data_IF_073361059292
#
_entry.id   IF_073361059292
#
_cell.length_a   1.000
_cell.length_b   1.000
_cell.length_c   1.000
_cell.angle_alpha   90.00
_cell.angle_beta   90.00
_cell.angle_gamma   90.00
#
_symmetry.space_group_name_H-M   'P 1'
#
loop_
_entity.id
_entity.type
_entity.pdbx_description
1 polymer ?
#
# COMPACT_ATOMS: atom_id res chain seq x y z
N UNK A 1 13.78 17.10 0.27
CA UNK A 1 12.52 16.67 1.22
C UNK A 1 12.07 17.99 2.19
N UNK A 2 13.42 17.45 2.89
CA UNK A 2 12.72 19.01 4.33
C UNK A 2 13.33 20.33 4.10
N UNK A 3 14.48 20.50 3.14
CA UNK A 3 15.01 21.44 2.37
C UNK A 3 14.13 22.11 1.48
N UNK A 4 13.04 21.56 1.13
CA UNK A 4 12.23 21.66 0.03
C UNK A 4 10.68 22.01 1.11
N UNK A 5 10.77 22.16 2.09
CA UNK A 5 9.72 22.54 3.28
C UNK A 5 8.84 21.30 3.86
N UNK A 6 9.23 20.10 2.87
CA UNK A 6 8.30 18.47 2.78
C UNK A 6 8.81 17.92 3.89
N UNK A 7 8.12 17.76 4.81
CA UNK A 7 7.89 17.14 6.25
C UNK A 7 7.64 15.90 5.87
N UNK A 8 8.59 14.66 6.10
CA UNK A 8 8.32 13.11 5.82
C UNK A 8 7.89 12.71 7.28
N UNK A 9 7.10 11.86 7.39
CA UNK A 9 6.57 11.75 8.51
C UNK A 9 7.02 9.87 8.31
N UNK A 10 6.78 8.98 9.21
CA UNK A 10 7.05 7.84 8.85
C UNK A 10 5.75 7.09 10.03
N UNK A 11 5.28 6.06 9.32
CA UNK A 11 3.98 5.22 9.93
C UNK A 11 3.66 3.89 9.21
N UNK A 12 4.42 3.48 9.68
CA UNK A 12 4.63 1.71 9.69
C UNK A 12 3.49 0.92 9.81
N UNK A 13 2.92 0.37 8.84
CA UNK A 13 1.58 -0.89 8.96
C UNK A 13 1.86 -1.62 9.59
N UNK A 14 3.53 -2.28 8.90
CA UNK A 14 3.91 -3.57 10.35
C UNK A 14 4.51 -3.11 11.47
N UNK A 15 5.16 -4.16 12.41
CA UNK A 15 6.16 -4.00 13.32
C UNK A 15 7.48 -4.41 12.56
N UNK A 16 8.65 -4.05 13.05
CA UNK A 16 9.98 -4.92 12.87
C UNK A 16 9.62 -6.50 12.71
N UNK A 17 9.29 -6.74 13.75
CA UNK A 17 8.83 -7.94 14.00
C UNK A 17 8.14 -8.87 12.91
N UNK A 18 7.23 -8.01 12.60
CA UNK A 18 6.42 -8.63 11.40
C UNK A 18 7.18 -8.84 9.94
N UNK A 19 8.41 -8.66 10.32
CA UNK A 19 9.52 -8.99 8.72
C UNK A 19 10.58 -10.17 9.43
N UNK A 20 9.51 -10.96 9.91
CA UNK A 20 10.42 -12.24 10.04
C UNK A 20 10.45 -13.09 8.88
N UNK A 21 10.72 -13.88 8.26
CA UNK A 21 11.09 -14.62 6.86
C UNK A 21 9.63 -15.36 6.52
N UNK A 22 9.59 -15.77 7.92
CA UNK A 22 8.48 -17.07 7.74
C UNK A 22 7.00 -15.96 7.46
N UNK A 23 6.45 -14.82 8.10
CA UNK A 23 5.81 -13.71 7.89
C UNK A 23 6.01 -13.23 6.33
N UNK A 24 7.12 -13.10 5.88
CA UNK A 24 7.19 -12.63 4.71
C UNK A 24 6.97 -13.52 3.64
N UNK A 25 7.07 -14.84 3.70
CA UNK A 25 7.15 -15.68 3.30
C UNK A 25 5.64 -16.71 2.87
N UNK A 26 4.58 -16.04 4.16
CA UNK A 26 3.31 -16.44 4.46
C UNK A 26 2.94 -15.42 3.48
N UNK A 27 3.32 -13.58 2.94
CA UNK A 27 2.45 -13.14 2.42
C UNK A 27 3.13 -13.28 0.79
N UNK A 28 4.06 -13.73 0.64
CA UNK A 28 4.44 -14.04 -0.66
C UNK A 28 3.47 -15.20 -1.64
N UNK A 29 3.53 -16.23 -0.55
CA UNK A 29 2.52 -17.55 -1.46
C UNK A 29 1.18 -16.93 -1.30
N UNK A 30 0.83 -15.87 -0.50
CA UNK A 30 -0.63 -15.43 -0.85
C UNK A 30 -1.07 -14.28 -2.28
N UNK A 31 0.27 -13.66 -2.32
CA UNK A 31 0.02 -12.70 -3.73
C UNK A 31 0.50 -13.56 -5.50
N UNK A 32 1.21 -14.67 -5.12
CA UNK A 32 1.52 -15.27 -6.00
C UNK A 32 0.09 -16.57 -6.05
N UNK A 33 -0.58 -16.88 -5.78
CA UNK A 33 -2.09 -17.22 -6.02
C UNK A 33 -2.62 -16.40 -7.40
N UNK A 34 -3.22 -17.58 -8.06
CA UNK A 34 -3.62 -17.29 -9.68
C UNK A 34 -4.94 -16.92 -9.20
N UNK A 35 -5.70 -16.73 -7.71
CA UNK A 35 -7.65 -16.33 -7.65
C UNK A 35 -6.88 -15.29 -6.96
N UNK A 36 -8.18 -14.11 -6.72
CA UNK A 36 -7.90 -12.89 -6.27
C UNK A 36 -8.01 -13.22 -5.17
N UNK A 37 -7.97 -14.08 -4.46
CA UNK A 37 -8.64 -14.24 -3.03
C UNK A 37 -7.23 -14.32 -2.26
N UNK A 38 -6.59 -14.60 -2.71
CA UNK A 38 -5.00 -14.64 -2.63
C UNK A 38 -4.46 -13.22 -1.94
N UNK A 39 -5.39 -11.89 -2.86
CA UNK A 39 -4.84 -10.48 -2.77
C UNK A 39 -5.73 -10.34 -1.56
N UNK A 40 -6.98 -10.46 -1.49
CA UNK A 40 -8.32 -9.85 -0.73
C UNK A 40 -7.74 -10.65 0.59
N UNK A 41 -7.18 -11.77 0.80
CA UNK A 41 -6.56 -12.23 2.32
C UNK A 41 -5.03 -11.47 2.41
N UNK A 42 -4.22 -11.10 1.37
CA UNK A 42 -3.36 -9.88 1.87
C UNK A 42 -3.88 -8.95 2.36
N UNK A 43 -4.47 -8.16 1.96
CA UNK A 43 -5.06 -6.89 2.37
C UNK A 43 -5.46 -6.96 3.45
N UNK A 44 -6.85 -8.49 4.05
CA UNK A 44 -7.10 -8.03 5.19
C UNK A 44 -5.96 -8.29 6.24
N UNK A 45 -4.83 -9.33 6.59
CA UNK A 45 -3.41 -8.69 6.93
C UNK A 45 -2.69 -7.51 7.19
N UNK A 46 -3.34 -6.97 5.89
CA UNK A 46 -2.54 -4.88 5.78
C UNK A 46 -3.67 -4.31 6.92
N UNK A 47 -4.72 -4.52 6.88
CA UNK A 47 -5.77 -4.41 7.54
C UNK A 47 -6.13 -4.55 8.83
N UNK A 48 -5.77 -5.48 9.21
CA UNK A 48 -5.52 -5.86 10.71
C UNK A 48 -4.22 -4.99 11.47
N UNK A 49 -3.30 -4.63 10.55
CA UNK A 49 -2.39 -4.15 11.57
C UNK A 49 -2.11 -2.32 10.95
N UNK A 50 -3.05 -1.98 10.12
CA UNK A 50 -3.09 -1.00 9.77
C UNK A 50 -3.36 -0.05 10.50
N UNK A 51 -4.21 -0.25 11.75
CA UNK A 51 -5.04 0.86 12.59
C UNK A 51 -4.64 1.83 12.90
N UNK A 52 -3.09 1.50 13.34
CA UNK A 52 -2.24 3.07 14.04
C UNK A 52 -2.03 4.33 13.04
N UNK A 53 -1.42 3.30 11.69
CA UNK A 53 -0.94 4.31 10.65
C UNK A 53 -2.08 4.50 10.08
N UNK A 54 -2.60 4.06 9.48
CA UNK A 54 -4.15 4.72 8.74
C UNK A 54 -4.56 6.11 9.84
N UNK A 55 -4.94 5.76 10.73
CA UNK A 55 -5.24 6.60 12.11
C UNK A 55 -4.54 8.15 12.34
N UNK A 56 -3.22 7.79 12.15
CA UNK A 56 -2.63 8.33 12.17
C UNK A 56 -2.86 10.10 10.39
N UNK A 57 -2.84 9.29 9.36
CA UNK A 57 -2.81 9.44 8.23
C UNK A 57 -4.08 10.42 7.86
N UNK A 58 -5.09 9.75 8.46
CA UNK A 58 -6.36 9.72 8.26
C UNK A 58 -6.86 11.28 9.69
N UNK A 59 -6.32 11.34 10.81
CA UNK A 59 -6.20 12.76 11.46
C UNK A 59 -5.57 13.65 10.74
N UNK A 60 -4.69 13.69 10.30
CA UNK A 60 -3.53 14.71 9.43
C UNK A 60 -4.91 14.97 8.08
N UNK A 61 -5.76 14.37 7.46
CA UNK A 61 -6.55 14.84 6.37
C UNK A 61 -7.42 15.67 7.10
N UNK A 62 -8.10 15.28 8.42
CA UNK A 62 -9.31 15.72 8.96
C UNK A 62 -8.77 17.25 9.10
N UNK A 63 -6.97 17.38 9.57
CA UNK A 63 -6.92 18.88 9.99
C UNK A 63 -6.96 19.73 8.72
N UNK A 64 -7.41 19.31 7.40
CA UNK A 64 -6.49 19.79 6.36
C UNK A 64 -7.81 21.12 6.29
N UNK A 65 -7.54 22.01 5.72
CA UNK A 65 -8.60 22.90 5.41
C UNK A 65 -9.33 22.71 4.59
N UNK A 66 -10.87 23.08 4.44
CA UNK A 66 -11.79 22.66 3.90
C UNK A 66 -11.59 23.64 2.09
N UNK A 67 -11.74 22.65 1.11
CA UNK A 67 -11.45 23.38 -0.01
C UNK A 67 -12.26 24.62 -0.56
N UNK A 68 -12.01 25.40 -1.29
CA UNK A 68 -12.49 26.86 -1.28
C UNK A 68 -13.80 26.53 -2.05
N UNK A 69 -14.46 27.21 -1.80
CA UNK A 69 -16.02 26.85 -2.35
C UNK A 69 -15.87 27.84 -4.03
N UNK A 70 -16.92 26.85 -4.82
CA UNK A 70 -16.57 27.27 -6.45
C UNK A 70 -17.23 28.27 -6.42
N UNK A 71 -16.35 30.21 -6.50
CA UNK A 71 -16.46 30.85 -6.59
C UNK A 71 -17.25 31.15 -8.55
N UNK A 72 -18.60 31.69 -8.58
CA UNK A 72 -18.99 31.74 -9.94
C UNK A 72 -17.99 33.09 -10.49
N UNK A 73 -17.13 33.31 -10.37
CA UNK A 73 -16.74 34.28 -11.22
C UNK A 73 -14.77 34.53 -10.84
N UNK A 74 -14.47 34.71 -12.59
CA UNK A 74 -13.18 34.63 -12.51
C UNK A 74 -12.30 35.71 -11.61
N UNK A 75 -11.42 35.87 -10.59
CA UNK A 75 -10.64 36.51 -10.63
C UNK A 75 -10.27 37.62 -11.93
N UNK A 76 -10.90 38.81 -12.00
CA UNK A 76 -10.71 40.17 -12.66
C UNK A 76 -8.86 40.51 -12.64
N UNK A 77 -8.28 40.55 -13.11
CA UNK A 77 -7.16 40.86 -13.08
C UNK A 77 -6.98 42.35 -12.71
N UNK A 78 -6.83 42.76 -11.55
CA UNK A 78 -7.00 44.12 -11.12
C UNK A 78 -5.47 44.07 -10.59
N UNK A 79 -4.44 44.46 -11.20
CA UNK A 79 -3.34 44.79 -10.57
C UNK A 79 -3.49 45.37 -9.23
N UNK A 80 -3.17 45.02 -7.69
CA UNK A 80 -2.52 46.21 -6.59
C UNK A 80 -1.72 45.45 -5.68
N UNK A 81 -0.67 45.76 -5.98
CA UNK A 81 0.18 45.57 -4.82
C UNK A 81 0.07 45.84 -3.75
N UNK A 82 -0.11 44.81 -2.68
CA UNK A 82 -0.47 45.29 -0.98
C UNK A 82 1.44 45.53 -0.86
N UNK A 83 1.54 46.59 -0.55
CA UNK A 83 2.79 46.40 -0.17
C UNK A 83 2.52 45.98 1.84
N UNK A 84 3.30 44.93 2.04
CA UNK A 84 3.10 44.45 3.04
C UNK A 84 4.14 45.65 4.41
N UNK A 85 3.18 46.60 5.20
CA UNK A 85 4.38 47.61 5.95
C UNK A 85 4.73 46.88 7.17
N UNK A 86 5.72 46.86 7.18
CA UNK A 86 6.58 46.03 8.29
C UNK A 86 6.30 46.88 9.62
N UNK A 87 5.18 46.97 10.41
CA UNK A 87 5.58 47.40 11.30
C UNK A 87 6.35 46.54 12.61
N UNK A 88 7.20 47.24 12.98
CA UNK A 88 7.91 47.01 14.41
C UNK A 88 7.15 46.69 15.61
N UNK A 89 6.67 46.47 16.32
CA UNK A 89 6.51 46.60 17.50
C UNK A 89 7.52 45.46 18.50
N UNK A 90 7.84 46.57 19.09
CA UNK A 90 9.33 45.75 20.71
C UNK A 90 7.97 45.16 21.82
N UNK A 91 7.79 44.41 21.55
CA UNK A 91 7.14 43.67 23.06
C UNK A 91 6.98 42.50 22.95
N UNK A 92 8.12 42.25 24.41
CA UNK A 92 8.39 41.28 25.00
C UNK A 92 7.76 39.55 24.54
N UNK A 93 7.95 38.79 23.46
CA UNK A 93 7.66 37.69 22.39
C UNK A 93 7.08 36.09 23.62
N UNK A 94 6.63 36.65 23.74
CA UNK A 94 5.88 35.04 24.05
C UNK A 94 5.72 34.38 22.89
N UNK A 95 6.50 33.54 22.26
CA UNK A 95 6.61 32.73 21.04
C UNK A 95 5.59 31.73 21.08
N UNK A 96 4.10 31.87 21.04
CA UNK A 96 3.56 30.95 20.74
C UNK A 96 3.76 30.48 18.96
N UNK A 97 4.47 29.78 19.11
CA UNK A 97 4.49 28.96 17.82
C UNK A 97 3.42 28.35 17.32
N UNK A 98 3.24 29.23 16.12
CA UNK A 98 2.07 29.28 15.14
C UNK A 98 2.00 27.47 14.58
N UNK A 99 1.07 27.34 14.61
CA UNK A 99 0.69 25.55 14.73
C UNK A 99 0.63 25.71 13.36
N UNK A 100 2.01 24.80 12.54
CA UNK A 100 2.18 24.68 11.54
C UNK A 100 0.54 24.44 10.70
N UNK A 101 -0.62 24.92 9.67
CA UNK A 101 -1.58 24.62 9.57
C UNK A 101 -1.24 23.29 8.20
N UNK A 102 -1.64 22.07 8.27
CA UNK A 102 -1.28 21.22 7.25
C UNK A 102 -1.97 21.44 6.26
N UNK A 103 -1.33 21.73 5.01
CA UNK A 103 -2.11 22.23 3.50
C UNK A 103 -2.19 21.29 2.37
N UNK A 104 -1.76 19.80 2.72
CA UNK A 104 -1.45 18.71 1.64
C UNK A 104 -0.28 17.62 2.07
N UNK A 105 -1.59 16.97 2.05
CA UNK A 105 -0.40 14.74 2.13
C UNK A 105 0.05 13.98 0.73
N UNK A 106 1.22 13.80 0.75
CA UNK A 106 1.45 12.68 -0.37
C UNK A 106 1.63 11.41 0.37
N UNK A 107 0.87 10.78 0.09
CA UNK A 107 0.64 9.38 1.10
C UNK A 107 1.01 8.00 0.00
N UNK A 108 2.12 7.87 0.10
CA UNK A 108 2.71 6.38 -0.68
C UNK A 108 3.36 5.04 0.26
N UNK A 109 3.48 4.15 0.07
CA UNK A 109 3.94 3.28 0.39
C UNK A 109 5.47 2.77 -0.32
N UNK A 110 6.07 1.32 -0.34
CA UNK A 110 7.19 1.62 -1.20
C UNK A 110 7.08 1.15 -2.82
N UNK A 111 5.85 0.55 -3.37
CA UNK A 111 5.44 0.56 -5.00
C UNK A 111 4.33 1.36 -5.07
N UNK A 112 3.81 2.09 -3.98
CA UNK A 112 2.72 2.63 -4.06
C UNK A 112 0.96 2.08 -4.49
N UNK A 113 1.39 0.67 -4.50
CA UNK A 113 0.43 -0.36 -5.08
C UNK A 113 -0.47 -1.12 -4.02
N UNK A 114 -0.31 -1.56 -2.97
CA UNK A 114 -0.74 -2.78 -2.24
C UNK A 114 -1.08 -1.74 -0.66
N UNK A 115 -0.68 -1.29 0.10
CA UNK A 115 -0.92 -0.58 1.90
C UNK A 115 -1.48 0.97 1.14
N UNK A 116 -0.92 1.35 0.23
CA UNK A 116 -1.37 2.61 -0.45
C UNK A 116 -3.12 2.32 -0.63
N UNK A 117 -2.91 1.48 -1.75
CA UNK A 117 -4.23 1.15 -2.79
C UNK A 117 -5.52 1.07 -1.43
N UNK A 118 -5.40 -0.08 -0.61
CA UNK A 118 -6.42 -0.46 0.38
C UNK A 118 -6.44 0.93 0.99
N UNK A 119 -5.59 1.57 1.54
CA UNK A 119 -5.98 3.38 2.27
C UNK A 119 -6.94 3.55 1.51
N UNK A 120 -6.36 4.24 0.28
CA UNK A 120 -7.22 4.87 -0.76
C UNK A 120 -8.86 4.43 -0.89
N UNK A 121 -8.76 3.09 -0.96
CA UNK A 121 -9.78 2.29 -1.29
C UNK A 121 -10.89 2.13 -0.29
N UNK A 122 -10.51 2.38 0.96
CA UNK A 122 -11.22 2.57 2.41
C UNK A 122 -11.37 4.04 2.80
N UNK A 123 -10.82 4.81 2.20
CA UNK A 123 -11.18 6.78 2.35
C UNK A 123 -12.28 6.58 1.29
N UNK A 124 -12.20 6.16 0.14
CA UNK A 124 -13.33 6.44 -0.59
C UNK A 124 -13.99 5.87 -0.34
N UNK A 125 -14.46 4.85 -0.23
CA UNK A 125 -15.50 4.13 -0.16
C UNK A 125 -15.82 4.86 1.27
N UNK A 126 -15.59 5.06 1.99
CA UNK A 126 -15.69 5.84 3.49
C UNK A 126 -16.86 7.38 2.72
N UNK A 127 -15.81 8.21 2.20
CA UNK A 127 -16.36 8.80 1.29
C UNK A 127 -18.01 8.56 0.18
N UNK A 128 -18.20 7.60 -0.40
CA UNK A 128 -19.52 7.39 -0.57
C UNK A 128 -18.78 7.48 -2.21
N UNK A 129 -17.97 7.70 -2.64
CA UNK A 129 -17.51 7.03 -3.98
C UNK A 129 -17.77 5.85 -4.61
N UNK A 130 -18.32 5.94 -5.80
CA UNK A 130 -18.69 4.36 -6.60
C UNK A 130 -17.61 3.21 -5.92
N UNK A 131 -18.06 2.03 -6.08
CA UNK A 131 -17.15 1.12 -5.85
C UNK A 131 -16.54 1.19 -7.19
N UNK A 132 -16.76 1.12 -8.43
CA UNK A 132 -16.64 1.02 -9.54
C UNK A 132 -15.55 2.16 -9.76
N UNK A 133 -15.81 2.95 -9.42
CA UNK A 133 -14.46 4.31 -10.21
C UNK A 133 -13.42 3.92 -8.64
N UNK A 134 -13.72 3.17 -7.51
CA UNK A 134 -12.22 3.14 -6.59
C UNK A 134 -11.53 2.39 -7.23
N UNK A 135 -12.22 0.99 -8.20
CA UNK A 135 -11.45 0.02 -8.41
C UNK A 135 -10.92 0.44 -9.73
N UNK A 136 -11.19 1.20 -10.77
CA UNK A 136 -10.84 2.15 -11.72
C UNK A 136 -9.68 2.79 -11.84
N UNK A 137 -9.68 3.80 -9.82
CA UNK A 137 -8.48 4.86 -9.89
C UNK A 137 -7.15 3.43 -9.35
N UNK A 138 -7.85 2.65 -8.41
CA UNK A 138 -6.57 1.12 -8.07
C UNK A 138 -6.06 1.35 -9.33
N UNK A 139 -6.86 0.70 -10.24
CA UNK A 139 -6.10 0.08 -11.71
C UNK A 139 -5.30 0.91 -12.38
N UNK A 140 -5.50 2.48 -12.10
CA UNK A 140 -4.42 3.17 -13.00
C UNK A 140 -2.83 3.03 -12.64
N UNK A 141 -2.95 2.56 -11.17
CA UNK A 141 -1.30 1.87 -10.92
C UNK A 141 -1.15 0.97 -11.89
N UNK A 142 -1.72 -0.04 -12.85
CA UNK A 142 -1.37 -0.60 -13.91
C UNK A 142 -0.10 0.14 -15.07
N UNK A 143 -0.70 1.69 -15.23
CA UNK A 143 -0.16 2.40 -16.24
C UNK A 143 1.06 3.33 -15.63
N UNK A 144 1.07 3.44 -14.08
CA UNK A 144 1.52 3.97 -13.48
C UNK A 144 3.19 2.88 -13.43
N UNK A 145 3.16 1.65 -12.97
CA UNK A 145 3.81 0.78 -12.92
C UNK A 145 4.25 0.21 -14.55
N UNK A 146 3.58 0.54 -15.75
CA UNK A 146 4.22 0.31 -17.18
C UNK A 146 5.40 0.04 -17.26
N UNK A 147 6.31 1.25 -17.16
CA UNK A 147 7.56 1.68 -17.70
C UNK A 147 8.24 1.03 -16.96
N UNK A 148 8.12 0.55 -15.48
CA UNK A 148 9.02 -0.55 -14.69
C UNK A 148 8.77 -1.83 -14.56
N UNK A 149 7.64 -2.64 -15.55
CA UNK A 149 6.79 -3.96 -14.88
C UNK A 149 7.98 -4.61 -15.34
N UNK A 150 8.80 -4.76 -15.92
CA UNK A 150 9.77 -5.83 -17.22
C UNK A 150 10.88 -5.77 -15.63
N UNK A 151 11.39 -4.71 -15.41
CA UNK A 151 12.55 -4.39 -14.21
C UNK A 151 12.15 -5.10 -13.42
N UNK A 152 10.92 -4.89 -12.55
CA UNK A 152 10.33 -5.16 -11.09
C UNK A 152 10.10 -6.68 -11.10
N UNK A 153 9.56 -7.35 -12.47
CA UNK A 153 9.51 -8.81 -12.80
C UNK A 153 10.49 -9.67 -12.71
N UNK A 154 11.77 -8.76 -13.78
CA UNK A 154 13.13 -9.45 -13.59
C UNK A 154 13.66 -9.66 -12.25
N UNK A 155 14.13 -8.59 -11.45
CA UNK A 155 14.49 -8.71 -10.17
C UNK A 155 14.03 -9.32 -9.33
N UNK A 156 12.33 -9.86 -9.34
CA UNK A 156 11.70 -10.78 -8.70
C UNK A 156 11.95 -11.64 -8.65
N UNK A 157 11.98 -12.32 -10.36
CA UNK A 157 12.64 -13.82 -10.82
C UNK A 157 14.05 -13.96 -10.12
N UNK A 158 14.69 -13.46 -10.16
CA UNK A 158 15.88 -13.55 -9.61
C UNK A 158 16.32 -13.00 -8.05
N UNK A 159 15.20 -13.05 -7.03
CA UNK A 159 15.27 -13.06 -6.04
C UNK A 159 15.20 -14.72 -5.20
N UNK A 160 16.49 -14.55 -3.75
CA UNK A 160 16.22 -16.08 -3.81
C UNK A 160 15.07 -16.83 -3.49
N UNK A 161 14.46 -15.93 -2.57
CA UNK A 161 12.84 -16.50 -1.82
C UNK A 161 11.93 -16.41 -3.23
N UNK A 162 12.02 -15.96 -4.45
CA UNK A 162 10.80 -16.34 -5.35
C UNK A 162 11.40 -17.07 -6.11
N UNK A 163 12.74 -17.68 -6.04
CA UNK A 163 13.56 -18.52 -6.94
C UNK A 163 12.82 -20.15 -5.96
N UNK A 164 13.26 -19.88 -5.11
CA UNK A 164 12.90 -21.12 -3.63
C UNK A 164 11.37 -21.59 -4.06
N UNK A 165 10.33 -20.32 -4.21
CA UNK A 165 9.12 -20.68 -4.35
C UNK A 165 9.05 -21.61 -5.40
N UNK A 166 9.45 -21.16 -6.77
CA UNK A 166 9.34 -22.16 -7.91
C UNK A 166 9.90 -23.25 -7.81
N UNK A 167 10.93 -23.22 -7.25
CA UNK A 167 11.64 -24.73 -6.80
C UNK A 167 10.73 -25.82 -6.19
N UNK A 168 10.23 -25.04 -5.31
CA UNK A 168 9.11 -26.06 -4.19
C UNK A 168 8.23 -26.45 -5.08
N UNK A 169 7.85 -25.45 -6.06
CA UNK A 169 6.42 -26.01 -6.95
C UNK A 169 6.83 -26.94 -8.23
N UNK A 170 8.04 -27.32 -8.25
CA UNK A 170 8.78 -28.47 -9.38
C UNK A 170 8.64 -29.81 -8.29
N UNK A 171 9.62 -29.81 -7.04
CA UNK A 171 8.80 -30.95 -6.39
C UNK A 171 7.58 -32.04 -5.91
N UNK A 172 6.55 -30.84 -5.80
CA UNK A 172 5.40 -31.24 -6.29
C UNK A 172 4.55 -31.82 -7.25
N UNK A 173 5.05 -31.22 -8.49
CA UNK A 173 4.74 -32.09 -9.65
C UNK A 173 4.92 -33.66 -9.63
N UNK A 174 5.86 -33.68 -9.03
CA UNK A 174 6.78 -35.43 -9.34
C UNK A 174 6.03 -36.12 -8.81
N UNK A 175 4.96 -36.21 -7.49
CA UNK A 175 4.25 -36.87 -6.70
C UNK A 175 3.29 -37.20 -6.71
N UNK A 176 2.55 -36.43 -7.39
CA UNK A 176 0.46 -36.48 -7.77
C UNK A 176 -0.15 -36.42 -9.11
N UNK A 177 0.36 -38.15 -9.55
CA UNK A 177 -1.34 -38.31 -10.61
C UNK A 177 -2.66 -38.57 -9.66
N UNK A 178 -3.09 -37.57 -9.16
CA UNK A 178 -4.77 -37.97 -9.20
C UNK A 178 -5.02 -36.86 -7.70
N UNK A 179 -5.52 -35.98 -8.46
CA UNK A 179 -6.86 -35.53 -7.14
C UNK A 179 -6.43 -33.77 -7.38
N UNK A 180 -7.41 -32.76 -7.55
CA UNK A 180 -8.09 -31.46 -7.96
C UNK A 180 -7.46 -31.10 -6.48
N UNK A 181 -6.32 -30.25 -5.94
CA UNK A 181 -6.48 -29.85 -4.81
C UNK A 181 -5.92 -28.36 -4.69
N UNK A 182 -6.37 -27.17 -4.89
CA UNK A 182 -6.22 -25.92 -4.44
C UNK A 182 -5.67 -25.40 -3.07
N UNK A 183 -4.70 -25.69 -2.59
CA UNK A 183 -4.13 -25.30 -1.70
C UNK A 183 -3.11 -25.00 -1.16
N UNK A 184 -2.52 -24.33 -0.77
CA UNK A 184 -0.82 -24.35 -0.60
C UNK A 184 -0.79 -25.13 0.80
N UNK A 185 0.32 -25.46 0.54
CA UNK A 185 0.69 -26.19 2.46
C UNK A 185 2.14 -25.64 2.86
N UNK A 186 1.67 -25.94 4.48
CA UNK A 186 2.93 -25.06 5.46
C UNK A 186 4.22 -25.56 4.75
N UNK A 187 4.68 -26.78 4.56
CA UNK A 187 5.63 -26.69 3.59
C UNK A 187 6.70 -25.65 2.63
N UNK A 188 5.79 -25.15 2.05
CA UNK A 188 5.91 -24.04 0.71
C UNK A 188 6.40 -22.42 1.97
N UNK A 189 5.75 -22.43 2.84
CA UNK A 189 6.03 -21.45 3.83
C UNK A 189 7.55 -21.28 4.49
N UNK A 190 7.66 -22.32 4.57
CA UNK A 190 8.69 -22.86 5.51
C UNK A 190 9.92 -22.52 4.69
N UNK A 191 10.23 -23.35 2.81
CA UNK A 191 11.25 -23.42 2.52
C UNK A 191 11.70 -21.90 1.77
N UNK A 192 10.35 -20.68 1.39
CA UNK A 192 11.03 -19.77 1.50
C UNK A 192 11.27 -18.95 2.62
N UNK A 193 10.46 -19.21 3.74
CA UNK A 193 11.02 -18.76 5.03
C UNK A 193 12.58 -18.74 5.31
N UNK A 194 12.69 -20.23 5.00
CA UNK A 194 14.40 -20.56 4.81
C UNK A 194 15.16 -20.12 4.28
N UNK A 195 14.41 -19.47 3.13
CA UNK A 195 15.56 -18.93 2.19
C UNK A 195 15.64 -17.24 2.07
N UNK A 196 14.57 -16.83 2.91
CA UNK A 196 14.50 -15.49 3.13
C UNK A 196 15.68 -15.41 4.35
N UNK A 197 15.90 -15.68 5.43
CA UNK A 197 16.66 -16.23 6.52
C UNK A 197 17.98 -16.51 6.08
N UNK A 198 18.56 -16.79 4.68
CA UNK A 198 19.49 -17.48 4.02
C UNK A 198 19.94 -16.02 3.40
N UNK A 199 18.98 -15.11 2.81
CA UNK A 199 19.41 -13.96 2.09
C UNK A 199 19.73 -12.84 3.12
N UNK A 200 19.06 -12.71 4.28
CA UNK A 200 19.33 -11.65 5.27
C UNK A 200 20.85 -12.07 6.12
N UNK A 201 21.53 -13.40 6.37
CA UNK A 201 22.29 -14.00 6.56
C UNK A 201 23.88 -13.68 5.75
N UNK A 202 23.28 -13.50 4.44
CA UNK A 202 24.42 -13.05 3.18
C UNK A 202 24.67 -11.45 2.94
N UNK A 203 23.80 -10.69 3.59
CA UNK A 203 24.48 -8.77 3.30
C UNK A 203 25.66 -8.88 4.66
N UNK A 204 26.14 -9.77 5.20
CA UNK A 204 27.55 -9.46 6.21
C UNK A 204 28.53 -10.06 5.42
N UNK A 205 28.45 -11.37 4.14
CA UNK A 205 29.88 -11.66 3.91
C UNK A 205 29.61 -12.01 2.41
N UNK A 206 29.55 -11.03 1.44
CA UNK A 206 29.64 -11.14 0.51
C UNK A 206 31.17 -11.93 -0.40
N UNK A 207 31.10 -13.04 0.00
CA UNK A 207 32.52 -13.81 -0.29
C UNK A 207 31.66 -15.53 -0.82
N UNK A 208 31.69 -16.00 -1.54
CA UNK A 208 31.46 -17.51 -1.61
C UNK A 208 30.62 -18.35 -1.20
N UNK A 209 29.26 -18.42 -1.98
CA UNK A 209 29.07 -19.94 -2.39
C UNK A 209 28.12 -20.26 -3.75
N UNK A 210 28.54 -20.42 -4.72
CA UNK A 210 28.00 -20.76 -5.85
C UNK A 210 27.03 -22.01 -5.67
N UNK A 211 25.75 -21.69 -5.08
CA UNK A 211 24.77 -22.68 -5.03
C UNK A 211 24.98 -23.14 -6.56
N UNK A 212 24.62 -24.17 -6.79
CA UNK A 212 24.65 -25.40 -7.86
C UNK A 212 23.44 -24.46 -8.97
N UNK A 213 23.99 -24.12 -10.25
CA UNK A 213 23.07 -23.41 -11.05
C UNK A 213 21.88 -24.74 -11.38
N UNK A 214 20.65 -25.35 -10.80
CA UNK A 214 19.76 -25.88 -11.20
C UNK A 214 19.38 -25.46 -12.09
N UNK A 215 19.64 -25.67 -13.68
CA UNK A 215 18.91 -25.49 -14.69
C UNK A 215 17.54 -25.54 -14.17
N UNK A 216 16.55 -24.19 -14.96
CA UNK A 216 14.89 -24.58 -14.40
C UNK A 216 14.65 -24.57 -15.95
N UNK A 217 13.41 -25.41 -16.11
CA UNK A 217 12.55 -25.53 -17.09
C UNK A 217 12.11 -24.41 -17.87
N UNK A 218 12.20 -24.35 -19.16
CA UNK A 218 11.30 -23.19 -19.60
C UNK A 218 9.86 -22.77 -19.23
N UNK A 219 9.45 -24.05 -19.33
CA UNK A 219 7.59 -23.77 -18.66
C UNK A 219 7.59 -23.64 -17.38
N UNK A 220 8.62 -23.82 -16.21
CA UNK A 220 8.55 -22.90 -14.86
C UNK A 220 9.08 -21.45 -15.06
N UNK A 221 9.79 -21.28 -16.12
CA UNK A 221 10.10 -19.88 -15.90
C UNK A 221 9.14 -19.24 -16.28
N UNK A 222 8.48 -19.55 -17.42
CA UNK A 222 6.97 -19.19 -17.84
C UNK A 222 6.30 -19.06 -16.78
N UNK A 223 5.88 -20.13 -16.37
CA UNK A 223 5.02 -19.90 -14.63
C UNK A 223 5.37 -18.93 -13.97
N UNK A 224 6.41 -18.66 -13.18
CA UNK A 224 7.54 -17.99 -12.59
C UNK A 224 7.16 -16.41 -12.97
N UNK A 225 7.39 -15.91 -14.51
CA UNK A 225 7.24 -14.98 -14.84
C UNK A 225 5.44 -14.38 -14.85
N UNK A 226 4.50 -15.19 -14.72
CA UNK A 226 3.03 -14.98 -14.43
C UNK A 226 2.73 -14.95 -13.18
N UNK A 227 3.39 -15.52 -12.05
CA UNK A 227 3.28 -15.21 -10.73
C UNK A 227 3.87 -13.82 -10.60
N UNK A 228 5.09 -13.18 -11.05
CA UNK A 228 5.54 -12.23 -10.91
C UNK A 228 4.68 -11.47 -11.54
N UNK A 229 4.13 -11.71 -12.28
CA UNK A 229 3.55 -10.14 -13.05
C UNK A 229 2.23 -10.14 -11.89
N UNK A 230 1.31 -11.09 -11.78
CA UNK A 230 0.38 -10.90 -10.78
C UNK A 230 0.81 -10.00 -9.55
N UNK A 231 2.17 -10.42 -8.96
CA UNK A 231 2.17 -10.11 -7.85
C UNK A 231 2.52 -8.53 -8.06
N UNK A 232 3.15 -7.75 -8.96
CA UNK A 232 2.62 -6.47 -9.76
C UNK A 232 1.85 -5.98 -10.06
N UNK A 233 0.42 -6.57 -10.23
CA UNK A 233 -0.87 -6.39 -10.65
C UNK A 233 -1.47 -5.84 -10.09
N UNK A 234 -2.50 -4.68 -10.53
CA UNK A 234 -3.23 -3.86 -9.46
C UNK A 234 -4.65 -4.08 -10.27
N UNK A 235 -5.55 -5.73 -9.87
CA UNK A 235 -6.58 -5.64 -10.88
C UNK A 235 -7.85 -5.16 -10.33
N UNK A 236 -8.54 -4.62 -10.97
CA UNK A 236 -9.73 -4.16 -10.63
C UNK A 236 -10.53 -5.17 -9.34
N UNK A 237 -10.83 -6.46 -9.74
CA UNK A 237 -11.21 -7.16 -8.87
C UNK A 237 -10.57 -7.72 -7.35
N UNK A 238 -9.28 -7.66 -7.23
CA UNK A 238 -8.63 -7.74 -6.40
C UNK A 238 -9.08 -6.21 -5.43
N UNK A 239 -9.38 -5.35 -5.68
CA UNK A 239 -10.01 -3.99 -4.87
C UNK A 239 -11.24 -4.08 -4.56
N UNK A 240 -12.09 -4.21 -5.20
CA UNK A 240 -13.56 -4.97 -5.61
C UNK A 240 -13.67 -5.94 -4.42
N UNK A 241 -13.19 -7.16 -3.96
CA UNK A 241 -12.91 -8.23 -3.04
C UNK A 241 -12.53 -7.52 -2.07
N UNK A 242 -11.58 -6.54 -1.84
CA UNK A 242 -11.07 -5.94 -0.73
C UNK A 242 -11.93 -5.64 0.11
N UNK A 243 -13.03 -4.61 -0.97
CA UNK A 243 -13.81 -4.04 -0.40
C UNK A 243 -14.93 -4.83 -0.04
N UNK A 244 -15.38 -5.82 -0.51
CA UNK A 244 -16.44 -6.61 0.16
C UNK A 244 -15.82 -7.15 1.65
N UNK A 245 -14.66 -7.29 1.73
CA UNK A 245 -13.83 -8.16 2.43
C UNK A 245 -13.90 -7.29 3.75
N UNK A 246 -13.94 -5.78 3.27
CA UNK A 246 -14.06 -4.60 4.38
C UNK A 246 -15.65 -4.55 4.97
N UNK A 247 -16.60 -4.89 4.65
CA UNK A 247 -18.05 -4.64 4.78
C UNK A 247 -18.39 -6.00 5.78
N UNK A 248 -17.88 -7.35 4.97
CA UNK A 248 -17.76 -8.31 6.48
C UNK A 248 -16.97 -8.54 7.43
N UNK A 249 -15.98 -8.32 7.57
CA UNK A 249 -15.00 -8.57 8.44
C UNK A 249 -15.03 -7.06 9.61
N UNK A 250 -15.12 -5.95 8.97
CA UNK A 250 -15.01 -4.66 9.48
C UNK A 250 -16.28 -4.24 9.85
N UNK A 251 -17.50 -4.67 9.17
CA UNK A 251 -18.73 -3.92 9.27
C UNK A 251 -18.83 -2.59 7.89
N UNK A 252 -17.46 -2.51 7.50
CA UNK A 252 -17.58 -0.92 6.29
C UNK A 252 -16.43 -0.03 6.73
N UNK A 253 -15.77 0.80 5.99
CA UNK A 253 -14.89 1.44 6.05
C UNK A 253 -15.27 2.13 7.06
N UNK A 254 -16.28 3.03 7.47
CA UNK A 254 -16.62 3.95 8.63
C UNK A 254 -16.21 3.06 10.34
N UNK A 255 -16.66 1.54 9.82
CA UNK A 255 -16.91 0.90 11.00
C UNK A 255 -15.60 0.64 11.55
N UNK A 256 -14.31 0.54 10.36
CA UNK A 256 -13.11 -0.01 10.70
C UNK A 256 -12.40 1.20 11.17
N UNK A 257 -12.30 3.42 9.99
CA UNK A 257 -12.12 3.97 11.18
C UNK A 257 -12.29 3.91 12.08
N UNK A 258 -13.63 3.95 12.47
CA UNK A 258 -13.78 3.69 14.24
C UNK A 258 -13.28 3.33 15.02
N UNK A 259 -13.06 1.74 14.57
CA UNK A 259 -12.57 0.67 15.67
C UNK A 259 -11.16 0.59 15.46
N UNK A 260 -10.78 0.65 14.20
CA UNK A 260 -9.24 0.01 13.85
C UNK A 260 -8.08 1.07 14.13
N UNK A 261 -8.76 2.05 13.43
CA UNK A 261 -8.29 3.80 13.02
C UNK A 261 -8.21 4.83 14.69
N UNK A 262 -9.14 4.46 15.45
CA UNK A 262 -9.79 4.90 16.59
C UNK A 262 -10.10 6.83 16.08
N UNK A 263 -10.91 6.88 15.20
CA UNK A 263 -11.50 8.10 14.79
C UNK A 263 -12.69 8.46 15.56
N UNK A 264 -13.08 9.80 16.32
CA UNK A 264 -14.22 10.08 16.46
C UNK A 264 -15.01 10.63 15.56
N UNK A 265 -16.28 10.97 16.06
CA UNK A 265 -17.19 11.77 14.65
C UNK A 265 -16.91 12.92 14.45
N UNK A 266 -16.72 13.97 15.17
CA UNK A 266 -15.62 15.19 14.49
C UNK A 266 -14.69 15.10 13.25
N UNK A 267 -13.59 13.58 14.10
CA UNK A 267 -12.78 13.71 12.69
C UNK A 267 -13.37 13.01 11.45
N UNK A 268 -13.89 12.44 11.84
CA UNK A 268 -14.79 11.85 10.19
C UNK A 268 -15.79 12.45 9.69
N UNK A 269 -16.44 13.24 10.49
CA UNK A 269 -17.08 14.73 9.81
C UNK A 269 -15.73 15.66 8.81
N UNK A 270 -15.22 15.89 9.43
CA UNK A 270 -14.27 16.95 8.77
C UNK A 270 -13.28 15.98 7.71
N UNK A 271 -13.07 14.44 7.74
CA UNK A 271 -12.82 14.18 6.45
C UNK A 271 -13.71 14.25 5.34
N UNK A 272 -15.16 14.05 5.94
CA UNK A 272 -16.14 14.37 4.66
C UNK A 272 -15.84 16.29 4.40
N UNK A 273 -16.19 16.89 5.23
CA UNK A 273 -15.88 17.97 4.45
C UNK A 273 -15.24 18.89 4.02
N UNK A 274 -14.19 18.01 4.27
CA UNK A 274 -12.11 18.58 4.08
C UNK A 274 -11.93 18.05 2.58
N UNK A 275 -12.48 16.89 2.48
CA UNK A 275 -12.16 15.84 0.95
C UNK A 275 -12.98 15.72 -0.35
N UNK A 276 -14.71 16.34 0.17
CA UNK A 276 -15.57 16.15 -0.94
C UNK A 276 -16.08 17.68 -1.52
N UNK A 277 -15.86 18.14 -3.10
CA UNK A 277 -16.48 19.27 -3.25
C UNK A 277 -17.94 18.67 -3.51
N UNK A 278 -18.88 19.92 -3.29
CA UNK A 278 -19.89 19.26 -3.92
C UNK A 278 -20.14 20.04 -5.45
N UNK A 279 -21.18 19.00 -6.15
CA UNK A 279 -20.58 19.66 -7.30
C UNK A 279 -22.42 20.03 -7.47
N UNK A 280 -22.19 21.66 -7.59
CA UNK A 280 -23.89 22.44 -8.03
C UNK A 280 -24.68 22.00 -9.24
#
# INVERSE_FOLDING_TARGET
MEAAGVKRVFVPVFEESDYSPERLAERYVKYMDEDVRGFVAAYEDILGSAGPAFGRILRYLAGLSPPPSPSPSPPSLGSKEQEETVQRDEGEGKKTGKKEEPQAALIHCTAGKDRTGIFFGLLFDFLAVPRAQIAAEYNLTELGLASVREDVVARLMQAPAFRNYMLSRMSKNTTTTTGTTTGTTTTDTEDIANSLRAGQQQQEDASQSAAEAVEIPPALLEKGRQAALRMVSARKESMLGALAMVDEKFGGAEQYMRVQCGLGDGELEALRRNLVVRKE
#
